data_IF_344916920629
#
_entry.id   IF_344916920629
#
_cell.length_a   1.000
_cell.length_b   1.000
_cell.length_c   1.000
_cell.angle_alpha   90.00
_cell.angle_beta   90.00
_cell.angle_gamma   90.00
#
_symmetry.space_group_name_H-M   'P 1'
#
loop_
_entity.id
_entity.type
_entity.pdbx_description
1 polymer ?
#
# COMPACT_ATOMS: atom_id res chain seq x y z
N UNK A 1 12.24 18.82 -6.38
CA UNK A 1 12.15 19.89 -5.91
C UNK A 1 10.82 20.17 -4.40
N UNK A 2 9.92 19.92 -5.01
CA UNK A 2 8.76 20.12 -4.27
C UNK A 2 8.77 19.00 -3.00
N UNK A 3 8.91 17.86 -3.05
CA UNK A 3 9.20 16.35 -2.57
C UNK A 3 10.27 16.97 -0.90
N UNK A 4 11.46 17.63 -1.34
CA UNK A 4 12.69 17.63 -0.40
C UNK A 4 12.14 19.28 0.66
N UNK A 5 11.15 19.89 0.24
CA UNK A 5 10.80 21.00 1.18
C UNK A 5 9.40 20.87 1.89
N UNK A 6 8.81 19.48 1.62
CA UNK A 6 7.95 19.29 2.12
C UNK A 6 8.07 18.73 3.42
N UNK A 7 7.18 19.86 4.37
CA UNK A 7 7.44 20.24 5.91
C UNK A 7 7.16 18.83 7.11
N UNK A 8 6.31 17.62 6.36
CA UNK A 8 5.69 16.18 6.87
C UNK A 8 6.91 15.66 6.85
N UNK A 9 7.59 15.73 5.22
CA UNK A 9 8.95 14.28 5.09
C UNK A 9 10.30 15.06 6.45
N UNK A 10 10.52 15.98 6.29
CA UNK A 10 11.31 16.35 6.86
C UNK A 10 11.16 16.60 8.23
N UNK A 11 9.90 16.76 8.79
CA UNK A 11 10.02 16.43 10.30
C UNK A 11 9.98 14.66 10.76
N UNK A 12 9.00 13.99 9.48
CA UNK A 12 9.58 12.42 9.78
C UNK A 12 10.55 11.86 9.81
N UNK A 13 11.48 12.85 9.04
CA UNK A 13 12.44 12.18 8.50
C UNK A 13 14.03 12.79 9.99
N UNK A 14 13.51 13.79 10.29
CA UNK A 14 14.59 14.45 11.33
C UNK A 14 13.70 13.31 12.51
N UNK A 15 13.10 13.00 12.81
CA UNK A 15 12.82 12.01 14.18
C UNK A 15 12.99 10.74 13.72
N UNK A 16 13.82 9.89 12.80
CA UNK A 16 14.80 9.16 12.77
C UNK A 16 13.95 8.02 11.58
N UNK A 17 12.98 8.44 10.79
CA UNK A 17 12.07 7.66 10.53
C UNK A 17 13.01 7.47 8.72
N UNK A 18 12.95 6.09 8.33
CA UNK A 18 13.91 5.73 7.42
C UNK A 18 12.88 5.50 6.26
N UNK A 19 11.76 5.56 6.33
CA UNK A 19 10.43 5.86 5.49
C UNK A 19 10.49 5.81 3.99
N UNK A 20 11.34 7.09 3.80
CA UNK A 20 12.08 7.71 2.72
C UNK A 20 12.94 6.68 1.89
N UNK A 21 13.74 6.16 2.77
CA UNK A 21 15.09 5.43 2.39
C UNK A 21 14.57 4.15 1.90
N UNK A 22 14.01 3.28 3.03
CA UNK A 22 14.14 2.19 3.04
C UNK A 22 12.85 1.19 2.27
N UNK A 23 11.77 1.99 1.82
CA UNK A 23 10.70 0.85 1.10
C UNK A 23 10.51 2.28 -0.09
N UNK A 24 10.29 3.56 0.32
CA UNK A 24 9.91 4.65 -0.95
C UNK A 24 11.23 4.59 -1.93
N UNK A 25 12.22 4.63 -1.52
CA UNK A 25 13.47 5.05 -2.52
C UNK A 25 13.39 3.51 -3.78
N UNK A 26 13.11 2.49 -3.13
CA UNK A 26 13.33 1.22 -3.61
C UNK A 26 12.08 0.80 -4.41
N UNK A 27 10.94 1.07 -4.06
CA UNK A 27 9.70 0.94 -4.68
C UNK A 27 9.60 2.02 -6.10
N UNK A 28 10.29 3.08 -6.09
CA UNK A 28 10.59 4.16 -6.59
C UNK A 28 11.52 3.59 -8.16
N UNK A 29 12.72 2.84 -7.47
CA UNK A 29 13.25 2.18 -8.76
C UNK A 29 12.93 0.89 -9.16
N UNK A 30 12.13 0.33 -8.36
CA UNK A 30 11.22 -0.66 -8.86
C UNK A 30 10.25 -0.73 -10.38
N UNK A 31 10.20 0.90 -9.99
CA UNK A 31 8.81 1.39 -10.60
C UNK A 31 9.18 1.93 -11.95
N UNK A 32 10.35 2.42 -11.60
CA UNK A 32 11.47 3.19 -12.80
C UNK A 32 11.98 2.03 -13.70
N UNK A 33 12.44 0.77 -13.55
CA UNK A 33 12.70 -0.33 -14.02
C UNK A 33 12.19 -1.62 -14.85
N UNK A 34 10.61 -0.95 -13.98
CA UNK A 34 9.58 -1.36 -14.62
C UNK A 34 8.85 -1.01 -16.07
N UNK A 35 8.93 0.34 -16.04
CA UNK A 35 8.46 1.27 -17.09
C UNK A 35 9.43 1.27 -17.67
N UNK A 36 11.05 1.42 -17.96
CA UNK A 36 11.77 1.52 -18.81
C UNK A 36 12.10 0.05 -19.67
N UNK A 37 12.08 -1.15 -18.91
CA UNK A 37 12.06 -2.04 -19.79
C UNK A 37 10.79 -2.34 -20.91
N UNK A 38 9.42 -1.82 -19.76
CA UNK A 38 7.97 -1.44 -21.11
C UNK A 38 8.01 -0.63 -22.38
N UNK A 39 8.68 0.19 -22.12
CA UNK A 39 8.85 1.25 -23.09
C UNK A 39 10.16 0.50 -24.26
N UNK A 40 10.53 -0.15 -23.79
CA UNK A 40 11.43 -0.74 -24.89
C UNK A 40 11.25 -1.59 -25.40
N UNK A 41 9.81 -2.85 -25.19
CA UNK A 41 9.10 -3.20 -25.20
C UNK A 41 8.75 -3.72 -26.69
N UNK A 42 9.04 -2.47 -27.52
CA UNK A 42 8.85 -2.47 -28.87
C UNK A 42 9.77 -3.02 -30.00
N UNK A 43 10.79 -3.50 -29.62
CA UNK A 43 12.25 -3.79 -29.84
C UNK A 43 12.68 -5.06 -28.88
N UNK A 44 12.89 -6.47 -29.47
CA UNK A 44 13.46 -7.91 -29.27
C UNK A 44 14.25 -7.11 -28.36
N UNK A 45 13.81 -8.22 -26.62
CA UNK A 45 14.49 -7.79 -25.14
C UNK A 45 16.02 -7.77 -25.82
N UNK A 46 16.86 -7.44 -24.93
CA UNK A 46 18.29 -7.32 -25.04
C UNK A 46 18.76 -8.00 -23.79
N UNK A 47 19.77 -8.49 -23.43
CA UNK A 47 20.75 -8.95 -21.85
C UNK A 47 20.12 -7.70 -21.59
N UNK A 48 20.31 -6.24 -21.71
CA UNK A 48 20.38 -5.14 -20.78
C UNK A 48 19.40 -4.99 -20.21
N UNK A 49 18.19 -5.01 -21.05
CA UNK A 49 16.42 -4.97 -20.59
C UNK A 49 16.33 -5.83 -19.76
N UNK A 50 16.84 -7.34 -19.33
CA UNK A 50 16.48 -8.10 -18.27
C UNK A 50 17.50 -7.55 -17.51
N UNK A 51 18.86 -7.12 -17.15
CA UNK A 51 19.42 -6.61 -16.18
C UNK A 51 19.02 -5.38 -15.64
N UNK A 52 18.17 -4.70 -16.06
CA UNK A 52 16.86 -3.81 -15.58
C UNK A 52 15.76 -4.41 -14.74
N UNK A 53 15.39 -5.44 -15.51
CA UNK A 53 14.48 -6.27 -14.78
C UNK A 53 14.93 -6.82 -13.40
N UNK A 54 16.21 -7.41 -13.28
CA UNK A 54 16.74 -8.20 -12.49
C UNK A 54 16.91 -6.61 -11.01
N UNK A 55 17.50 -5.46 -11.61
CA UNK A 55 17.61 -4.66 -10.97
C UNK A 55 16.14 -3.96 -10.14
N UNK A 56 15.28 -4.24 -10.88
CA UNK A 56 13.96 -4.10 -10.77
C UNK A 56 12.95 -4.87 -9.37
N UNK A 57 13.38 -6.10 -9.72
CA UNK A 57 12.93 -6.98 -9.04
C UNK A 57 13.76 -6.96 -7.69
N UNK A 58 15.06 -7.06 -7.96
CA UNK A 58 16.14 -6.45 -6.49
C UNK A 58 15.32 -5.47 -5.85
N UNK A 59 15.12 -4.51 -6.12
CA UNK A 59 14.99 -3.23 -5.36
C UNK A 59 13.54 -3.03 -4.68
N UNK A 60 12.32 -4.45 -5.40
CA UNK A 60 11.23 -4.75 -5.05
C UNK A 60 11.04 -5.66 -3.67
N UNK A 61 11.83 -6.89 -3.87
CA UNK A 61 12.41 -7.48 -2.63
C UNK A 61 12.88 -6.46 -1.53
N UNK A 62 14.10 -5.79 -1.96
CA UNK A 62 14.58 -4.95 -1.07
C UNK A 62 13.63 -4.24 -0.21
N UNK A 63 12.43 -3.80 -0.97
CA UNK A 63 11.81 -2.23 -0.50
C UNK A 63 10.65 -3.57 0.65
N UNK A 64 10.30 -4.79 0.41
CA UNK A 64 9.58 -5.42 0.89
C UNK A 64 9.98 -5.82 2.33
N UNK A 65 11.41 -6.31 2.48
CA UNK A 65 12.19 -6.20 3.43
C UNK A 65 12.12 -5.39 4.41
N UNK A 66 12.62 -4.23 3.64
CA UNK A 66 12.63 -2.80 5.00
C UNK A 66 11.13 -2.61 5.59
N UNK A 67 9.95 -2.60 4.47
CA UNK A 67 8.57 -2.61 5.04
C UNK A 67 7.99 -3.84 4.52
N UNK A 68 7.12 -4.70 5.06
CA UNK A 68 6.31 -5.80 4.51
C UNK A 68 5.64 -4.85 2.98
N UNK A 69 4.86 -3.47 3.60
CA UNK A 69 3.51 -3.11 3.09
C UNK A 69 3.56 -3.06 1.13
N UNK A 70 4.95 -2.50 0.69
CA UNK A 70 5.15 -3.21 -0.61
C UNK A 70 5.14 -4.42 -1.49
N UNK A 71 4.48 -5.18 -0.31
CA UNK A 71 4.18 -6.32 -0.94
C UNK A 71 2.88 -6.24 -1.40
N UNK A 72 2.43 -5.36 -1.17
CA UNK A 72 1.08 -5.13 -2.45
C UNK A 72 1.03 -4.52 -3.89
N UNK A 73 2.02 -4.33 -4.03
CA UNK A 73 3.16 -3.56 -5.22
C UNK A 73 3.14 -5.06 -6.59
N UNK A 74 3.18 -5.61 -6.15
CA UNK A 74 3.96 -6.86 -6.38
C UNK A 74 2.84 -7.52 -7.90
N UNK A 75 1.80 -7.45 -7.56
CA UNK A 75 0.50 -7.75 -8.19
C UNK A 75 0.96 -6.72 -9.62
N UNK A 76 0.46 -5.11 -9.20
CA UNK A 76 0.86 -4.77 -10.25
C UNK A 76 1.73 -4.67 -11.50
N UNK A 77 3.20 -4.91 -10.42
CA UNK A 77 4.15 -4.83 -11.59
C UNK A 77 4.34 -5.91 -12.32
N UNK A 78 3.69 -7.70 -11.59
CA UNK A 78 3.63 -8.61 -12.37
C UNK A 78 2.94 -8.34 -13.74
N UNK A 79 1.59 -7.72 -13.82
CA UNK A 79 0.64 -7.35 -14.29
C UNK A 79 0.77 -6.83 -15.38
N UNK A 80 1.78 -5.76 -15.09
CA UNK A 80 1.71 -4.09 -16.21
C UNK A 80 2.98 -5.12 -16.86
N UNK A 81 3.98 -5.62 -16.42
CA UNK A 81 5.08 -6.65 -17.22
C UNK A 81 4.33 -7.66 -18.17
N UNK A 82 3.66 -8.22 -17.55
CA UNK A 82 3.29 -9.49 -18.25
C UNK A 82 1.93 -8.67 -19.35
N UNK A 83 1.19 -7.92 -19.34
CA UNK A 83 0.40 -7.39 -20.07
C UNK A 83 1.30 -6.42 -21.69
N UNK A 84 2.26 -5.38 -20.75
CA UNK A 84 2.98 -5.07 -22.04
C UNK A 84 3.78 -6.02 -22.79
N UNK A 85 4.43 -7.14 -22.88
CA UNK A 85 5.01 -7.89 -23.18
C UNK A 85 4.12 -8.66 -24.25
N UNK A 86 2.51 -8.53 -24.36
CA UNK A 86 2.06 -9.14 -25.37
C UNK A 86 1.42 -8.48 -26.42
N UNK A 87 1.35 -9.24 -27.71
CA UNK A 87 0.98 -8.54 -28.82
C UNK A 87 -0.37 -8.25 -28.35
N UNK A 88 -0.83 -6.93 -28.04
CA UNK A 88 -1.68 -5.61 -28.24
C UNK A 88 -3.79 -6.38 -28.01
N UNK A 89 -3.46 -7.54 -28.12
CA UNK A 89 -5.38 -8.01 -27.77
C UNK A 89 -5.39 -8.73 -26.30
N UNK A 90 -4.20 -8.64 -25.59
CA UNK A 90 -4.49 -9.16 -23.77
C UNK A 90 -5.60 -8.31 -23.17
N UNK A 91 -4.50 -7.16 -23.14
CA UNK A 91 -5.09 -5.66 -22.09
C UNK A 91 -6.82 -5.37 -22.43
N UNK A 92 -7.19 -5.37 -23.28
CA UNK A 92 -8.57 -5.61 -23.84
C UNK A 92 -9.36 -6.72 -22.97
N UNK A 93 -9.07 -7.86 -22.94
CA UNK A 93 -9.58 -8.99 -22.43
C UNK A 93 -10.05 -8.94 -20.80
N UNK A 94 -8.78 -8.21 -19.47
CA UNK A 94 -9.04 -8.13 -18.51
C UNK A 94 -9.85 -7.24 -18.12
N UNK A 95 -10.61 -6.43 -18.97
CA UNK A 95 -11.19 -5.21 -18.53
C UNK A 95 -12.29 -5.56 -19.31
N UNK A 96 -13.33 -6.63 -19.97
CA UNK A 96 -14.08 -6.77 -20.25
C UNK A 96 -15.11 -7.53 -19.19
N UNK A 97 -16.54 -6.97 -18.97
CA UNK A 97 -17.82 -7.32 -18.06
C UNK A 97 -17.90 -8.88 -17.93
N UNK A 98 -17.27 -9.05 -16.98
CA UNK A 98 -18.26 -11.26 -16.84
C UNK A 98 -19.39 -11.34 -17.13
N UNK A 99 -19.42 -11.89 -18.22
CA UNK A 99 -21.27 -12.21 -18.67
C UNK A 99 -21.81 -13.65 -18.79
N UNK A 100 -20.32 -14.28 -18.70
CA UNK A 100 -20.67 -16.12 -18.33
C UNK A 100 -20.06 -16.22 -17.27
N UNK A 101 -19.79 -17.65 -16.81
CA UNK A 101 -18.72 -18.38 -16.14
C UNK A 101 -17.74 -18.71 -16.61
N UNK A 102 -17.67 -19.08 -18.08
CA UNK A 102 -17.01 -19.49 -18.95
C UNK A 102 -15.92 -18.29 -19.27
N UNK A 103 -16.35 -16.85 -18.90
CA UNK A 103 -15.49 -15.86 -19.39
C UNK A 103 -14.31 -15.97 -17.93
N UNK A 104 -14.82 -16.04 -16.82
CA UNK A 104 -13.96 -16.31 -15.12
C UNK A 104 -13.27 -17.09 -15.69
N UNK A 105 -13.48 -18.41 -16.31
CA UNK A 105 -12.34 -19.28 -16.36
C UNK A 105 -11.43 -19.14 -17.37
N UNK A 106 -11.45 -17.87 -18.61
CA UNK A 106 -10.54 -17.77 -19.15
C UNK A 106 -10.18 -16.50 -18.76
N UNK A 107 -10.61 -15.39 -18.10
CA UNK A 107 -10.13 -14.35 -17.17
C UNK A 107 -9.02 -14.92 -16.37
N UNK A 108 -9.32 -16.25 -15.64
CA UNK A 108 -8.30 -16.56 -14.24
C UNK A 108 -7.07 -17.23 -15.41
N UNK A 109 -7.63 -18.14 -16.45
CA UNK A 109 -6.34 -18.48 -17.50
C UNK A 109 -5.42 -17.53 -18.09
N UNK A 110 -6.08 -16.33 -18.53
CA UNK A 110 -5.43 -15.32 -18.84
C UNK A 110 -4.49 -14.40 -18.15
N UNK A 111 -5.24 -14.32 -16.66
CA UNK A 111 -3.94 -14.26 -15.59
C UNK A 111 -2.98 -15.18 -15.29
N UNK A 112 -2.96 -16.11 -15.33
CA UNK A 112 -2.04 -17.24 -15.32
C UNK A 112 -0.94 -17.26 -15.95
N UNK A 113 -1.73 -17.13 -17.68
CA UNK A 113 -0.33 -16.84 -18.16
C UNK A 113 0.24 -15.72 -18.31
N UNK A 114 -0.60 -14.71 -18.11
CA UNK A 114 0.12 -13.22 -18.32
C UNK A 114 1.48 -13.38 -16.94
N UNK A 115 1.14 -14.08 -15.57
CA UNK A 115 2.08 -13.60 -14.58
C UNK A 115 3.60 -14.93 -14.64
N UNK A 116 3.13 -16.00 -15.62
CA UNK A 116 3.93 -17.02 -16.23
C UNK A 116 4.94 -16.30 -17.13
N UNK A 117 4.96 -15.38 -17.81
CA UNK A 117 5.47 -14.50 -18.87
C UNK A 117 7.42 -14.44 -18.23
N UNK A 118 8.12 -14.78 -18.98
CA UNK A 118 9.64 -14.67 -19.09
C UNK A 118 10.03 -13.52 -18.28
N UNK A 119 9.97 -12.36 -18.47
CA UNK A 119 9.55 -10.83 -17.74
C UNK A 119 9.44 -11.08 -16.36
N UNK A 120 8.39 -11.25 -16.07
CA UNK A 120 7.37 -11.69 -14.97
C UNK A 120 7.93 -12.74 -14.21
N UNK A 121 8.16 -13.82 -14.65
CA UNK A 121 9.26 -14.66 -13.99
C UNK A 121 10.60 -14.02 -13.26
N UNK A 122 11.28 -13.26 -14.26
CA UNK A 122 12.45 -12.63 -14.10
C UNK A 122 12.56 -11.52 -12.86
N UNK A 123 11.72 -11.00 -12.77
CA UNK A 123 11.30 -9.66 -11.72
C UNK A 123 10.99 -10.47 -10.71
N UNK A 124 9.76 -11.30 -10.60
CA UNK A 124 9.08 -11.95 -9.25
C UNK A 124 10.56 -12.81 -8.33
N UNK A 125 11.50 -13.82 -9.00
CA UNK A 125 11.99 -14.25 -8.81
C UNK A 125 13.79 -14.23 -8.27
N UNK A 126 13.83 -12.69 -9.34
CA UNK A 126 15.08 -11.35 -8.49
C UNK A 126 14.15 -10.78 -6.92
N UNK A 127 12.69 -10.70 -6.97
CA UNK A 127 12.50 -9.94 -5.84
C UNK A 127 12.57 -11.22 -4.62
N UNK A 128 11.62 -12.58 -4.98
CA UNK A 128 11.70 -12.94 -4.05
C UNK A 128 13.54 -13.54 -3.72
N UNK A 129 14.15 -13.61 -4.37
CA UNK A 129 15.68 -13.80 -3.94
C UNK A 129 16.01 -13.03 -3.11
N UNK A 130 16.07 -11.67 -3.44
CA UNK A 130 16.36 -10.30 -2.82
C UNK A 130 15.84 -10.41 -1.22
N UNK A 131 14.36 -10.43 -1.04
CA UNK A 131 13.72 -10.75 -0.09
C UNK A 131 14.08 -11.80 0.86
N UNK A 132 14.11 -12.85 0.43
CA UNK A 132 14.07 -14.12 1.19
C UNK A 132 15.88 -13.95 1.78
N UNK A 133 16.75 -14.12 0.77
CA UNK A 133 18.50 -12.75 1.30
C UNK A 133 18.60 -12.64 2.34
N UNK A 134 18.05 -11.25 2.25
CA UNK A 134 17.98 -10.24 3.31
C UNK A 134 17.25 -10.67 4.68
N UNK A 135 16.15 -11.06 4.34
CA UNK A 135 15.18 -11.43 5.97
C UNK A 135 15.90 -12.95 6.43
N UNK A 136 16.59 -13.90 5.69
CA UNK A 136 17.49 -15.12 6.12
C UNK A 136 18.55 -14.30 6.71
N UNK A 137 19.23 -13.40 6.52
CA UNK A 137 20.62 -12.77 6.88
C UNK A 137 19.92 -11.85 8.12
N UNK A 138 19.25 -11.03 8.48
CA UNK A 138 18.60 -10.09 9.23
C UNK A 138 18.25 -11.63 10.66
N UNK A 139 17.66 -12.91 10.10
CA UNK A 139 17.10 -13.89 10.98
C UNK A 139 18.70 -14.78 11.16
N UNK A 140 19.11 -14.40 10.77
CA UNK A 140 20.81 -15.29 11.06
C UNK A 140 21.23 -14.23 12.34
N UNK A 141 21.59 -12.88 12.19
CA UNK A 141 22.14 -12.15 13.33
C UNK A 141 20.86 -12.08 14.50
N UNK A 142 19.64 -11.80 14.31
CA UNK A 142 19.04 -11.55 15.87
C UNK A 142 17.79 -12.83 16.18
N UNK A 143 17.74 -13.65 15.18
CA UNK A 143 17.19 -14.93 15.59
C UNK A 143 15.33 -14.79 16.04
N UNK A 144 15.06 -15.43 16.22
CA UNK A 144 13.17 -15.11 16.48
C UNK A 144 12.68 -13.86 16.69
N UNK A 145 13.75 -12.51 17.50
CA UNK A 145 13.25 -11.67 17.62
C UNK A 145 13.28 -10.54 16.90
N UNK A 146 13.65 -10.99 15.56
CA UNK A 146 13.71 -10.33 14.65
C UNK A 146 12.76 -10.81 13.38
N UNK A 147 11.77 -12.44 13.46
CA UNK A 147 10.95 -12.98 12.81
C UNK A 147 9.73 -11.62 13.91
N UNK A 148 9.73 -12.33 14.91
CA UNK A 148 8.63 -11.49 15.81
C UNK A 148 8.47 -9.66 15.76
N UNK A 149 9.43 -8.86 15.66
CA UNK A 149 9.16 -7.54 15.85
C UNK A 149 9.36 -7.24 15.03
N UNK A 150 9.74 -7.58 13.48
CA UNK A 150 10.35 -7.35 12.34
C UNK A 150 8.86 -7.41 11.17
N UNK A 151 8.43 -8.74 11.37
CA UNK A 151 7.41 -9.05 10.35
C UNK A 151 6.36 -9.45 11.08
N UNK A 152 5.98 -10.25 12.39
CA UNK A 152 5.01 -10.78 12.86
C UNK A 152 3.81 -9.43 13.43
N UNK A 153 4.61 -8.90 14.28
CA UNK A 153 3.99 -7.52 14.96
C UNK A 153 3.34 -6.45 14.20
N UNK A 154 3.62 -6.58 12.58
CA UNK A 154 2.57 -5.86 12.12
C UNK A 154 0.78 -6.37 11.59
N UNK A 155 1.21 -7.77 11.91
CA UNK A 155 -0.17 -8.29 11.81
C UNK A 155 -1.82 -8.20 12.71
N UNK A 156 -0.66 -8.27 14.34
CA UNK A 156 -1.02 -7.90 15.26
C UNK A 156 -1.90 -6.48 16.03
N UNK A 157 -0.25 -5.24 15.38
CA UNK A 157 -0.90 -4.45 16.01
C UNK A 157 -1.82 -3.55 16.12
N UNK A 158 -2.02 -2.79 16.84
CA UNK A 158 -3.49 -2.08 17.03
C UNK A 158 -2.78 -1.14 17.88
N UNK A 159 -3.25 0.86 17.18
CA UNK A 159 -3.08 2.07 17.50
C UNK A 159 -4.40 2.38 17.86
N UNK A 160 -4.41 3.71 19.14
CA UNK A 160 -5.36 4.09 19.18
C UNK A 160 -5.34 5.76 19.07
N UNK A 161 -3.67 6.04 19.51
CA UNK A 161 -3.36 7.06 19.43
C UNK A 161 -3.05 7.60 17.69
N UNK A 162 -2.83 8.99 17.55
CA UNK A 162 -2.39 9.38 16.42
C UNK A 162 -2.66 8.59 14.96
N UNK A 163 -3.82 8.13 15.28
CA UNK A 163 -4.57 7.60 14.19
C UNK A 163 -5.60 8.07 13.99
N UNK A 164 -5.85 7.70 12.63
CA UNK A 164 -6.63 8.88 11.30
C UNK A 164 -8.09 7.55 10.76
N UNK A 165 -7.35 6.07 11.76
CA UNK A 165 -8.81 5.21 10.65
C UNK A 165 -10.73 5.18 10.94
N UNK A 166 -10.81 4.75 9.89
CA UNK A 166 -12.21 4.78 10.55
C UNK A 166 -12.57 3.90 11.30
N UNK A 167 -11.76 3.07 12.08
CA UNK A 167 -12.03 2.22 13.04
C UNK A 167 -11.33 2.57 14.27
N UNK A 168 -10.80 3.58 14.64
CA UNK A 168 -10.53 4.13 15.90
C UNK A 168 -11.13 4.13 17.06
N UNK A 169 -12.30 4.56 16.89
CA UNK A 169 -13.31 4.05 17.78
C UNK A 169 -13.62 2.70 18.57
N UNK A 170 -13.34 2.27 17.64
CA UNK A 170 -13.86 0.13 17.90
C UNK A 170 -12.56 0.14 18.81
N UNK A 171 -11.67 0.44 17.71
CA UNK A 171 -10.32 0.12 18.44
C UNK A 171 -9.73 0.83 19.94
N UNK A 172 -10.14 1.64 20.05
CA UNK A 172 -10.47 2.52 21.59
C UNK A 172 -11.12 2.14 22.67
N UNK A 173 -12.05 1.53 21.98
CA UNK A 173 -13.42 0.90 22.96
C UNK A 173 -12.73 -0.25 23.15
N UNK A 174 -12.23 -1.56 22.52
CA UNK A 174 -11.73 -2.73 22.30
C UNK A 174 -10.32 -2.89 23.62
N UNK A 175 -9.81 -1.38 23.80
CA UNK A 175 -8.43 -1.21 24.90
C UNK A 175 -9.45 -1.23 25.94
N UNK A 176 -10.42 -0.15 26.18
CA UNK A 176 -10.43 -0.08 27.22
C UNK A 176 -11.37 -1.09 27.85
N UNK A 177 -12.11 -1.97 26.92
CA UNK A 177 -12.32 -3.16 27.64
C UNK A 177 -11.42 -4.30 28.06
N UNK A 178 -10.32 -4.61 27.58
CA UNK A 178 -9.20 -5.46 27.50
C UNK A 178 -8.50 -5.23 28.68
N UNK A 179 -8.15 -3.55 29.26
CA UNK A 179 -7.62 -3.30 30.39
C UNK A 179 -8.39 -2.90 31.59
N UNK A 180 -9.95 -2.98 31.57
CA UNK A 180 -10.65 -3.08 32.89
C UNK A 180 -11.63 -4.63 32.83
N UNK A 181 -10.80 -5.44 31.87
CA UNK A 181 -10.85 -6.83 32.39
C UNK A 181 -12.28 -6.97 32.36
N UNK A 182 -13.59 -6.43 31.93
CA UNK A 182 -14.88 -6.58 31.42
C UNK A 182 -15.21 -7.78 30.81
N UNK A 183 -16.19 -8.05 30.61
CA UNK A 183 -16.65 -8.92 29.46
C UNK A 183 -16.39 -8.93 28.39
N UNK A 184 -15.87 -9.01 27.17
CA UNK A 184 -15.97 -8.92 25.92
C UNK A 184 -17.28 -9.09 25.34
N UNK A 185 -18.14 -8.22 24.45
CA UNK A 185 -18.78 -8.90 23.53
C UNK A 185 -18.98 -9.98 22.44
N UNK A 186 -17.79 -10.28 22.30
CA UNK A 186 -17.02 -11.94 21.31
C UNK A 186 -17.04 -12.50 22.04
N UNK A 187 -17.58 -13.73 21.51
CA UNK A 187 -17.55 -15.08 21.33
C UNK A 187 -16.23 -15.61 21.79
N UNK A 188 -16.47 -16.65 22.88
CA UNK A 188 -15.08 -16.93 23.72
C UNK A 188 -14.18 -17.32 22.44
N UNK A 189 -14.65 -17.97 21.39
CA UNK A 189 -13.92 -19.01 20.35
C UNK A 189 -12.84 -18.24 19.51
N UNK A 190 -13.48 -17.13 19.63
CA UNK A 190 -12.29 -16.21 18.40
C UNK A 190 -11.53 -14.43 19.43
N UNK A 191 -10.31 -14.95 19.44
CA UNK A 191 -10.09 -13.45 19.64
C UNK A 191 -10.43 -12.04 19.04
N UNK A 192 -10.88 -11.23 19.92
CA UNK A 192 -11.40 -9.95 19.47
C UNK A 192 -10.47 -9.31 18.72
N UNK A 193 -8.96 -9.26 18.51
CA UNK A 193 -8.18 -9.21 17.98
C UNK A 193 -7.92 -9.78 16.40
N UNK A 194 -8.61 -10.83 16.06
CA UNK A 194 -8.27 -11.46 15.02
C UNK A 194 -9.71 -11.01 13.78
N UNK A 195 -10.64 -11.22 14.51
CA UNK A 195 -11.59 -11.23 13.69
C UNK A 195 -11.81 -9.39 13.20
N UNK A 196 -10.90 -8.64 14.42
CA UNK A 196 -11.13 -7.37 13.90
C UNK A 196 -9.59 -7.20 12.33
N UNK A 197 -8.84 -8.00 13.00
CA UNK A 197 -8.15 -7.80 11.90
C UNK A 197 -8.29 -8.40 10.32
N UNK A 198 -9.35 -9.18 10.73
CA UNK A 198 -9.79 -10.14 9.28
C UNK A 198 -10.39 -8.71 8.47
N UNK A 199 -11.41 -8.56 9.02
CA UNK A 199 -12.38 -7.72 8.45
C UNK A 199 -12.02 -6.02 8.28
N UNK A 200 -10.73 -5.74 8.67
CA UNK A 200 -9.88 -4.50 8.54
C UNK A 200 -9.01 -4.99 7.52
N UNK A 201 -8.75 -5.88 7.33
CA UNK A 201 -7.69 -6.23 6.05
C UNK A 201 -8.13 -6.71 4.89
N UNK A 202 -9.71 -7.15 4.91
CA UNK A 202 -10.01 -7.90 3.21
C UNK A 202 -10.44 -7.02 2.70
N UNK A 203 -11.17 -5.72 2.52
CA UNK A 203 -11.70 -5.10 2.06
C UNK A 203 -10.55 -3.93 1.41
N UNK A 204 -9.62 -3.74 1.90
CA UNK A 204 -7.87 -3.01 1.26
C UNK A 204 -7.51 -4.08 0.53
N UNK A 205 -7.16 -5.32 0.98
CA UNK A 205 -6.90 -6.28 0.39
C UNK A 205 -7.60 -6.67 -1.33
N UNK A 206 -9.12 -6.89 -1.18
CA UNK A 206 -10.02 -6.89 -2.60
C UNK A 206 -9.58 -5.64 -3.70
N UNK A 207 -9.66 -3.96 -2.79
CA UNK A 207 -9.84 -3.14 -4.01
C UNK A 207 -7.90 -2.73 -4.06
N UNK A 208 -6.62 -3.48 -3.24
CA UNK A 208 -5.60 -3.51 -4.07
C UNK A 208 -5.51 -4.54 -4.83
N UNK A 209 -6.24 -5.29 -4.92
CA UNK A 209 -6.36 -6.72 -6.08
C UNK A 209 -7.07 -6.04 -7.20
N UNK A 210 -8.28 -5.38 -7.39
CA UNK A 210 -9.01 -4.78 -7.93
C UNK A 210 -8.09 -3.44 -8.92
N UNK A 211 -7.57 -2.31 -8.20
CA UNK A 211 -7.20 -1.81 -8.63
C UNK A 211 -5.80 -2.46 -9.04
N UNK A 212 -4.93 -3.31 -9.07
CA UNK A 212 -3.85 -4.38 -9.85
C UNK A 212 -4.33 -4.50 -10.88
N UNK A 213 -5.57 -4.95 -10.99
CA UNK A 213 -5.92 -5.76 -12.27
C UNK A 213 -6.39 -4.72 -12.79
N UNK A 214 -6.96 -4.21 -12.84
CA UNK A 214 -7.74 -3.09 -13.50
C UNK A 214 -7.42 -1.78 -14.11
N UNK A 215 -5.91 -1.74 -13.28
CA UNK A 215 -5.31 -0.49 -13.74
C UNK A 215 -3.96 -0.25 -13.99
N UNK A 216 -3.02 -1.17 -13.91
CA UNK A 216 -1.61 -1.85 -14.19
C UNK A 216 -1.65 -2.18 -15.28
N UNK A 217 -1.86 -2.51 -15.93
CA UNK A 217 -1.71 -2.89 -17.45
C UNK A 217 -1.25 -1.93 -18.46
N UNK A 218 -1.72 -1.02 -17.96
CA UNK A 218 -2.08 0.62 -18.59
C UNK A 218 -1.76 1.42 -17.96
N UNK A 219 -1.74 1.71 -16.82
CA UNK A 219 -1.63 3.21 -15.64
C UNK A 219 -0.96 2.71 -14.21
N UNK A 220 0.45 1.81 -14.55
CA UNK A 220 0.89 1.51 -13.38
C UNK A 220 1.33 2.69 -11.85
N UNK A 221 1.35 3.76 -12.26
CA UNK A 221 1.80 4.53 -11.23
C UNK A 221 0.62 5.03 -10.65
N UNK A 222 -0.46 5.36 -11.30
CA UNK A 222 -2.20 5.46 -10.64
C UNK A 222 -2.93 4.02 -10.04
N UNK A 223 -2.32 2.68 -10.58
CA UNK A 223 -2.23 1.36 -9.79
C UNK A 223 -1.36 1.17 -8.64
N UNK A 224 -0.35 1.77 -8.53
CA UNK A 224 0.61 2.08 -7.22
C UNK A 224 0.07 2.84 -6.17
N UNK A 225 -0.55 4.11 -6.81
CA UNK A 225 -1.05 5.25 -5.90
C UNK A 225 -2.37 4.32 -5.06
N UNK A 226 -3.52 4.49 -5.97
CA UNK A 226 -4.83 3.63 -5.59
C UNK A 226 -4.50 2.73 -4.60
N UNK A 227 -4.20 1.45 -4.80
CA UNK A 227 -3.75 0.64 -4.35
C UNK A 227 -3.62 0.90 -2.80
N UNK A 228 -2.17 1.56 -2.69
CA UNK A 228 -1.55 2.20 -1.03
C UNK A 228 -2.78 3.15 -0.52
N UNK A 229 -3.45 4.28 -1.45
CA UNK A 229 -4.27 4.93 -0.54
C UNK A 229 -5.46 4.33 0.10
N UNK A 230 -6.00 3.55 -1.02
CA UNK A 230 -6.61 2.30 -0.52
C UNK A 230 -6.55 1.16 0.72
N UNK A 231 -5.04 0.73 0.68
CA UNK A 231 -4.95 0.08 1.95
C UNK A 231 -4.72 0.71 3.43
N UNK A 232 -4.31 2.53 3.03
CA UNK A 232 -3.79 3.33 4.17
C UNK A 232 -5.14 3.47 4.59
N UNK A 233 -5.85 4.06 3.98
CA UNK A 233 -7.23 4.57 4.16
C UNK A 233 -8.43 3.20 5.03
N UNK A 234 -8.35 2.19 4.54
CA UNK A 234 -8.90 1.04 4.88
C UNK A 234 -8.38 0.32 5.91
N UNK A 235 -7.18 0.64 6.71
CA UNK A 235 -6.39 0.09 7.48
C UNK A 235 -6.67 0.19 8.78
N UNK A 236 -7.00 -0.60 9.45
CA UNK A 236 -6.80 -0.27 11.60
C UNK A 236 -5.63 0.78 12.06
N UNK A 237 -4.64 0.83 11.39
CA UNK A 237 -3.88 1.48 11.82
C UNK A 237 -3.37 2.67 10.88
N UNK A 238 -3.88 3.71 10.68
CA UNK A 238 -3.59 4.97 9.63
C UNK A 238 -2.94 5.63 10.55
N UNK A 239 -1.64 6.25 10.16
CA UNK A 239 -0.56 7.55 11.01
C UNK A 239 -0.50 8.72 9.91
N UNK A 240 0.06 9.65 10.22
CA UNK A 240 0.63 10.78 9.42
C UNK A 240 1.64 10.39 8.18
N UNK A 241 2.54 9.17 9.29
CA UNK A 241 3.47 8.69 8.49
C UNK A 241 3.83 7.95 6.78
N UNK A 242 2.05 7.76 6.87
CA UNK A 242 1.96 6.92 5.44
C UNK A 242 1.63 7.76 4.36
N UNK A 243 1.31 8.92 4.94
CA UNK A 243 1.58 10.08 3.78
C UNK A 243 2.42 10.37 2.61
N UNK A 244 3.80 9.84 3.61
CA UNK A 244 4.81 9.38 2.70
C UNK A 244 4.74 8.25 1.38
N UNK A 245 3.89 7.54 1.62
CA UNK A 245 3.85 6.33 1.34
C UNK A 245 2.84 6.58 -0.35
N UNK A 246 1.98 7.38 -0.49
CA UNK A 246 1.15 7.42 -1.47
C UNK A 246 1.10 8.75 -2.02
N UNK A 247 1.10 10.33 -1.05
CA UNK A 247 1.95 11.15 -2.17
C UNK A 247 3.07 11.27 -3.05
N UNK A 248 3.95 11.01 -2.82
CA UNK A 248 5.16 10.90 -4.40
C UNK A 248 4.03 9.87 -5.21
N UNK A 249 3.59 9.27 -5.27
CA UNK A 249 2.90 8.38 -6.34
C UNK A 249 1.62 8.83 -6.68
N UNK A 250 0.84 9.75 -5.86
CA UNK A 250 0.56 10.66 -6.64
C UNK A 250 0.99 11.55 -7.58
N UNK A 251 1.77 12.42 -6.82
CA UNK A 251 2.25 13.30 -7.99
C UNK A 251 2.65 12.25 -9.13
N UNK A 252 3.42 11.30 -9.13
CA UNK A 252 3.36 10.12 -10.57
C UNK A 252 2.23 9.84 -11.50
N UNK A 253 1.15 9.90 -10.49
CA UNK A 253 0.09 9.70 -11.13
C UNK A 253 -0.82 10.86 -11.86
N UNK A 254 -0.43 12.50 -11.65
CA UNK A 254 -0.44 13.03 -12.18
C UNK A 254 -0.73 13.48 -13.75
N UNK A 255 -0.13 12.67 -14.76
CA UNK A 255 -0.48 13.06 -15.94
C UNK A 255 -1.39 11.91 -16.67
N UNK A 256 -2.31 11.11 -15.57
CA UNK A 256 -3.74 10.09 -15.40
C UNK A 256 -4.60 10.64 -15.29
N UNK A 257 -4.95 11.93 -14.73
CA UNK A 257 -5.80 13.19 -13.76
C UNK A 257 -6.26 14.34 -14.75
N UNK A 258 -7.08 14.58 -14.92
CA UNK A 258 -8.01 15.33 -15.67
C UNK A 258 -7.17 16.72 -14.88
N UNK A 259 -6.43 17.69 -15.62
CA UNK A 259 -6.45 19.24 -15.58
C UNK A 259 -5.91 19.77 -14.16
N UNK A 260 -5.02 20.57 -14.46
CA UNK A 260 -4.52 21.05 -13.11
C UNK A 260 -4.87 21.92 -12.52
N UNK A 261 -6.29 22.74 -12.50
CA UNK A 261 -6.79 23.00 -10.92
C UNK A 261 -7.70 22.22 -10.47
N UNK A 262 -8.50 20.78 -10.61
CA UNK A 262 -8.70 19.70 -10.19
C UNK A 262 -8.66 19.36 -8.55
N UNK A 263 -7.05 19.21 -8.69
CA UNK A 263 -6.69 18.98 -7.94
C UNK A 263 -6.72 19.38 -6.61
N UNK A 264 -6.58 21.09 -6.51
CA UNK A 264 -7.05 21.67 -5.51
C UNK A 264 -7.76 21.45 -4.58
N UNK A 265 -8.92 21.59 -5.43
CA UNK A 265 -10.10 21.00 -4.17
C UNK A 265 -9.82 19.94 -3.37
N UNK A 266 -9.69 18.38 -3.79
CA UNK A 266 -8.95 16.96 -3.04
C UNK A 266 -8.26 18.05 -2.01
N UNK A 267 -7.05 18.64 -2.68
CA UNK A 267 -5.97 18.86 -1.87
C UNK A 267 -6.09 19.75 -0.61
N UNK A 268 -6.92 20.45 -1.09
CA UNK A 268 -7.54 21.71 0.27
C UNK A 268 -8.68 20.75 1.48
N UNK A 269 -9.40 19.96 0.79
CA UNK A 269 -9.98 19.22 1.86
C UNK A 269 -9.61 18.25 2.55
N UNK A 270 -8.45 17.16 1.69
CA UNK A 270 -7.41 16.71 2.69
C UNK A 270 -6.50 17.23 3.43
N UNK A 271 -6.07 18.57 3.60
CA UNK A 271 -5.34 19.53 4.36
C UNK A 271 -6.24 20.04 5.43
N UNK A 272 -7.45 20.53 5.15
CA UNK A 272 -8.45 20.96 6.08
C UNK A 272 -9.00 19.86 6.76
N UNK A 273 -9.23 18.33 6.35
CA UNK A 273 -9.49 17.76 7.04
C UNK A 273 -8.76 17.10 8.42
N UNK A 274 -7.18 16.98 7.92
CA UNK A 274 -5.98 16.45 8.28
C UNK A 274 -6.20 17.60 9.53
N UNK A 275 -5.90 19.06 9.38
CA UNK A 275 -6.05 20.10 10.32
C UNK A 275 -7.02 19.83 11.35
N UNK A 276 -8.15 19.45 10.60
CA UNK A 276 -9.54 19.43 11.44
C UNK A 276 -9.34 17.88 12.62
N UNK A 277 -8.73 17.26 12.10
CA UNK A 277 -8.51 16.17 13.19
C UNK A 277 -7.44 16.30 14.07
N UNK A 278 -6.14 16.64 13.50
CA UNK A 278 -5.10 17.35 14.89
C UNK A 278 -5.92 18.24 15.67
N UNK A 279 -6.26 19.15 15.48
CA UNK A 279 -7.23 20.59 16.49
C UNK A 279 -8.28 19.11 17.34
N UNK A 280 -8.44 18.16 16.90
CA UNK A 280 -9.98 17.48 17.79
C UNK A 280 -8.68 16.47 18.34
N UNK A 281 -7.80 15.46 18.14
CA UNK A 281 -6.83 15.15 18.98
C UNK A 281 -5.90 15.70 19.49
N UNK A 282 -5.61 17.28 19.65
CA UNK A 282 -4.83 17.73 20.70
C UNK A 282 -5.94 18.01 21.76
N UNK A 283 -6.99 18.66 21.40
CA UNK A 283 -8.18 18.48 22.32
C UNK A 283 -8.38 17.53 23.55
N UNK A 284 -8.30 16.48 22.53
CA UNK A 284 -8.45 15.10 23.65
C UNK A 284 -7.16 14.93 24.32
N UNK A 285 -6.29 14.51 23.52
CA UNK A 285 -4.72 13.84 24.01
C UNK A 285 -4.17 15.04 25.05
N UNK A 286 -3.81 16.44 24.69
CA UNK A 286 -3.00 17.02 25.58
C UNK A 286 -3.96 18.26 26.26
N UNK A 287 -5.19 18.85 25.68
CA UNK A 287 -6.20 19.75 26.70
C UNK A 287 -7.34 18.87 27.73
N UNK A 288 -7.29 17.83 27.45
CA UNK A 288 -8.12 16.44 28.43
C UNK A 288 -9.75 16.84 28.00
N UNK A 289 -9.98 17.17 26.78
CA UNK A 289 -11.59 17.03 26.86
C UNK A 289 -12.31 15.55 26.14
N UNK A 290 -13.29 15.33 26.55
CA UNK A 290 -13.91 14.54 26.10
C UNK A 290 -14.39 14.26 25.15
N UNK A 291 -13.33 14.41 23.77
CA UNK A 291 -13.50 14.77 22.32
C UNK A 291 -13.51 13.24 21.44
N UNK A 292 -13.87 12.16 22.13
CA UNK A 292 -13.80 10.85 21.50
C UNK A 292 -14.70 10.81 20.46
N UNK A 293 -15.87 11.17 20.59
CA UNK A 293 -16.82 11.29 19.32
C UNK A 293 -16.65 11.90 18.41
N UNK A 294 -16.05 13.30 18.90
CA UNK A 294 -15.53 14.01 17.72
C UNK A 294 -14.55 13.96 16.90
N UNK A 295 -13.55 13.31 17.68
CA UNK A 295 -12.35 12.80 16.85
C UNK A 295 -12.78 11.59 15.99
N UNK A 296 -13.63 10.84 16.17
CA UNK A 296 -14.03 9.54 15.52
C UNK A 296 -14.77 10.17 14.26
N UNK A 297 -15.87 11.33 14.29
CA UNK A 297 -16.26 11.83 13.21
C UNK A 297 -15.54 12.80 11.88
N UNK A 298 -14.08 13.02 12.89
CA UNK A 298 -12.90 13.58 11.97
C UNK A 298 -12.05 12.79 11.72
N UNK A 299 -12.05 11.56 11.80
CA UNK A 299 -11.67 10.12 10.98
C UNK A 299 -12.31 9.71 9.80
N UNK A 300 -13.79 9.63 10.14
CA UNK A 300 -14.37 9.39 8.73
C UNK A 300 -14.37 10.72 8.04
N UNK A 301 -14.45 11.85 8.31
CA UNK A 301 -14.34 13.01 7.40
C UNK A 301 -13.08 13.03 7.05
N UNK A 302 -12.01 12.57 7.55
CA UNK A 302 -10.66 12.48 6.54
C UNK A 302 -10.89 11.66 5.55
N UNK A 303 -11.62 9.96 5.82
CA UNK A 303 -11.30 9.10 5.03
C UNK A 303 -12.45 9.50 3.43
N UNK A 304 -13.31 10.38 4.20
CA UNK A 304 -14.59 10.87 2.46
C UNK A 304 -13.47 11.70 1.92
N UNK A 305 -12.68 12.86 2.63
CA UNK A 305 -11.65 13.39 1.87
C UNK A 305 -10.79 12.99 1.33
N UNK A 306 -10.43 11.04 0.89
CA UNK A 306 -9.62 10.39 0.39
C UNK A 306 -10.38 9.48 -0.61
N UNK A 307 -11.47 9.58 -0.57
CA UNK A 307 -12.43 9.30 -1.09
C UNK A 307 -12.79 9.92 -2.73
#
# INVERSE_FOLDING_TARGET
>A
MFWLYNPIVINISTRGSSDSLLPLLPVLFALLGVLSYTSSSLQPPTLSNYAVLLLAGFFHGLSVHGKIYPVIYSLSYALHLGCSTGRGQYSRSLLRPLKSPSDLLKYLLNLMTTVLRPPVLVFVLSSLISFSALTYISYAMEGEAYLTHGILYHSSRLDHRHNYSIHWYYIYLSRYVAESGLPSFSPPSIPLSTSVSLLTFLPQSIIAFLCSIKLSPGRLPLSLFLTTLSFVCLNKVYTAQYFLWYLPLALLSSPYLKGGTWIVRPLAFFLLSVVAWLLTAGGLEHLGYAWHLQLHFMGLLHMAANV
#
